data_IF_675396205733
#
_entry.id   IF_675396205733
#
_cell.length_a   1.000
_cell.length_b   1.000
_cell.length_c   1.000
_cell.angle_alpha   90.00
_cell.angle_beta   90.00
_cell.angle_gamma   90.00
#
_symmetry.space_group_name_H-M   'P 1'
#
loop_
_entity.id
_entity.type
_entity.pdbx_description
1 polymer ?
#
# COMPACT_ATOMS: atom_id res chain seq x y z
N UNK A 1 -32.47 9.58 15.30
CA UNK A 1 -31.12 9.22 15.37
C UNK A 1 -30.69 9.20 14.24
N UNK A 2 -29.71 10.07 13.44
CA UNK A 2 -28.62 9.57 12.64
C UNK A 2 -27.62 8.85 13.10
N UNK A 3 -28.15 7.48 12.29
CA UNK A 3 -26.82 6.10 12.58
C UNK A 3 -25.18 7.21 12.39
N UNK A 4 -24.47 7.03 13.38
CA UNK A 4 -22.90 7.54 12.16
C UNK A 4 -22.11 6.09 11.99
N UNK A 5 -20.99 6.54 11.46
CA UNK A 5 -20.07 5.43 10.83
C UNK A 5 -19.10 5.29 11.63
N UNK A 6 -18.19 4.30 12.94
CA UNK A 6 -17.09 4.58 13.00
C UNK A 6 -15.60 4.45 12.22
N UNK A 7 -14.82 5.14 11.78
CA UNK A 7 -13.87 4.70 10.84
C UNK A 7 -12.35 4.32 11.41
N UNK A 8 -11.59 3.63 10.80
CA UNK A 8 -10.65 3.35 11.38
C UNK A 8 -9.24 3.33 10.30
N UNK A 9 -8.54 4.16 10.79
CA UNK A 9 -7.70 4.33 9.63
C UNK A 9 -5.95 3.61 10.10
N UNK A 10 -5.97 2.00 9.21
CA UNK A 10 -4.28 0.97 9.80
C UNK A 10 -3.42 1.47 9.42
N UNK A 11 -2.55 2.29 9.73
CA UNK A 11 -0.94 2.42 9.19
C UNK A 11 -0.40 0.99 9.73
N UNK A 12 0.63 0.10 8.48
CA UNK A 12 1.00 -0.93 9.81
C UNK A 12 2.62 -0.69 10.20
N UNK A 13 2.66 0.96 10.12
CA UNK A 13 3.95 1.73 10.68
C UNK A 13 3.06 2.46 11.55
N UNK A 14 1.64 2.66 12.19
CA UNK A 14 1.44 2.98 13.27
C UNK A 14 0.17 2.55 13.26
N UNK A 15 0.19 1.33 14.16
CA UNK A 15 -1.14 0.50 14.11
C UNK A 15 -2.52 1.15 15.13
N UNK A 16 -1.94 1.95 16.24
CA UNK A 16 -2.50 2.32 16.88
C UNK A 16 -3.41 3.19 16.49
N UNK A 17 -4.83 3.08 15.93
CA UNK A 17 -5.20 3.86 15.49
C UNK A 17 -6.96 3.98 16.07
N UNK A 18 -7.36 5.71 16.61
CA UNK A 18 -8.24 5.88 17.43
C UNK A 18 -9.51 6.10 16.13
N UNK A 19 -10.45 5.35 16.38
CA UNK A 19 -11.81 5.51 15.98
C UNK A 19 -12.73 6.78 15.29
N UNK A 20 -12.77 7.15 14.37
CA UNK A 20 -13.05 8.79 14.06
C UNK A 20 -14.79 8.48 13.39
N UNK A 21 -15.43 9.27 14.42
CA UNK A 21 -17.01 9.13 14.09
C UNK A 21 -17.04 10.14 12.85
N UNK A 22 -18.24 9.71 11.22
CA UNK A 22 -18.23 10.38 10.08
C UNK A 22 -19.18 9.54 9.60
N UNK A 23 -19.79 10.58 8.99
CA UNK A 23 -21.33 10.34 7.98
C UNK A 23 -21.04 9.58 6.88
N UNK A 24 -19.39 10.10 6.07
CA UNK A 24 -19.58 9.51 4.90
C UNK A 24 -17.83 8.69 4.61
N UNK A 25 -17.91 7.83 3.96
CA UNK A 25 -16.51 7.71 3.54
C UNK A 25 -16.22 6.97 2.02
N UNK A 26 -15.54 7.69 1.44
CA UNK A 26 -15.48 7.99 -0.41
C UNK A 26 -13.92 6.98 -0.21
N UNK A 27 -13.99 5.91 -1.22
CA UNK A 27 -12.97 4.98 -1.81
C UNK A 27 -13.64 4.74 -2.93
N UNK A 28 -11.82 4.14 -3.34
CA UNK A 28 -11.81 3.32 -5.01
C UNK A 28 -11.09 2.16 -4.76
N UNK A 29 -12.04 1.64 -5.83
CA UNK A 29 -11.37 0.29 -6.13
C UNK A 29 -11.11 -0.18 -7.46
N UNK A 30 -10.91 -0.82 -8.14
CA UNK A 30 -10.72 -1.59 -9.31
C UNK A 30 -11.65 -0.93 -10.62
N UNK A 31 -12.92 -1.39 -10.10
CA UNK A 31 -14.44 -1.11 -10.46
C UNK A 31 -14.56 0.80 -10.40
N UNK A 32 -13.92 1.43 -9.75
CA UNK A 32 -14.46 2.87 -9.20
C UNK A 32 -14.40 2.96 -8.28
N UNK A 33 -14.94 4.08 -7.94
CA UNK A 33 -15.43 4.94 -6.78
C UNK A 33 -16.83 4.68 -6.32
N UNK A 34 -16.41 4.34 -5.18
CA UNK A 34 -17.65 4.17 -4.21
C UNK A 34 -18.14 4.74 -3.19
N UNK A 35 -19.08 5.06 -2.42
CA UNK A 35 -19.42 5.84 -1.32
C UNK A 35 -19.82 4.97 -0.30
N UNK A 36 -19.20 5.06 1.30
CA UNK A 36 -20.17 4.00 2.23
C UNK A 36 -20.62 5.20 3.29
N UNK A 37 -21.92 4.66 3.39
CA UNK A 37 -23.31 5.61 4.45
C UNK A 37 -23.46 4.56 5.64
N UNK A 38 -23.78 4.87 6.36
CA UNK A 38 -24.29 4.26 7.66
C UNK A 38 -25.38 3.64 7.26
N UNK A 39 -25.53 2.02 7.52
CA UNK A 39 -26.19 1.12 7.44
C UNK A 39 -25.87 0.66 5.74
N UNK A 40 -24.80 0.80 5.28
CA UNK A 40 -23.79 0.05 4.21
C UNK A 40 -23.88 -1.20 4.64
N UNK A 41 -24.39 -2.72 3.68
CA UNK A 41 -23.81 -3.99 3.33
C UNK A 41 -22.30 -4.12 3.79
N UNK A 42 -22.47 -5.25 4.23
CA UNK A 42 -20.98 -5.74 4.50
C UNK A 42 -20.19 -5.89 3.44
N UNK A 43 -18.62 -5.60 3.11
CA UNK A 43 -18.04 -5.57 1.94
C UNK A 43 -16.62 -5.70 2.76
N UNK A 44 -15.62 -6.11 1.42
CA UNK A 44 -14.23 -5.94 1.67
C UNK A 44 -14.65 -5.58 0.13
N UNK A 45 -13.07 -4.34 0.25
CA UNK A 45 -13.11 -4.25 -1.34
C UNK A 45 -11.09 -3.83 -1.36
N UNK A 46 -10.47 -4.42 -2.18
CA UNK A 46 -9.27 -4.09 -3.05
C UNK A 46 -8.85 -2.24 -3.26
N UNK A 47 -8.24 -1.89 -2.23
CA UNK A 47 -8.35 -0.60 -2.84
C UNK A 47 -6.80 -0.08 -3.65
N UNK A 48 -7.53 0.58 -4.76
CA UNK A 48 -6.02 1.56 -5.70
C UNK A 48 -5.31 2.50 -5.21
N UNK A 49 -4.10 2.63 -5.28
CA UNK A 49 -3.79 4.22 -5.13
C UNK A 49 -4.20 5.34 -5.29
N UNK A 50 -5.38 5.34 -4.72
CA UNK A 50 -5.87 6.77 -4.52
C UNK A 50 -5.97 7.88 -3.22
N UNK A 51 -6.88 8.47 -3.20
CA UNK A 51 -7.54 9.52 -2.20
C UNK A 51 -8.64 9.04 -1.47
N UNK A 52 -8.74 8.66 -0.25
CA UNK A 52 -9.83 8.31 0.72
C UNK A 52 -10.02 9.79 1.58
N UNK A 53 -11.53 9.71 1.08
CA UNK A 53 -12.32 10.98 1.59
C UNK A 53 -13.24 10.75 2.41
N UNK A 54 -13.25 11.25 4.15
CA UNK A 54 -14.51 11.19 4.41
C UNK A 54 -15.07 12.53 5.07
N UNK A 55 -16.31 12.38 5.39
CA UNK A 55 -16.78 13.65 5.98
C UNK A 55 -17.15 13.26 7.41
N UNK A 56 -16.51 14.38 8.32
CA UNK A 56 -16.56 14.02 9.66
C UNK A 56 -18.02 14.40 10.16
N UNK A 57 -18.05 13.51 12.11
CA UNK A 57 -19.45 14.26 12.41
C UNK A 57 -20.18 15.37 12.18
N UNK A 58 -18.63 16.34 12.53
CA UNK A 58 -18.92 17.65 12.28
C UNK A 58 -19.08 18.63 11.19
N UNK A 59 -18.93 17.50 9.80
CA UNK A 59 -19.05 18.13 8.39
C UNK A 59 -17.65 18.01 7.83
N UNK A 60 -16.93 18.40 8.53
CA UNK A 60 -15.45 18.92 7.65
C UNK A 60 -15.25 17.64 7.33
N UNK A 61 -14.81 17.96 5.81
CA UNK A 61 -13.94 16.70 5.13
C UNK A 61 -12.73 16.59 5.16
N UNK A 62 -12.12 15.17 5.40
CA UNK A 62 -11.14 14.97 5.30
C UNK A 62 -10.29 14.33 4.36
N UNK A 63 -8.96 14.27 4.07
CA UNK A 63 -8.53 13.20 3.18
C UNK A 63 -7.27 12.35 4.08
N UNK A 64 -7.18 11.14 3.18
CA UNK A 64 -5.75 10.61 3.31
C UNK A 64 -5.40 10.16 2.02
N UNK A 65 -4.35 9.67 1.63
CA UNK A 65 -3.47 9.04 0.28
C UNK A 65 -3.58 7.52 0.73
N UNK A 66 -3.93 6.54 -0.11
CA UNK A 66 -3.67 5.13 0.75
C UNK A 66 -2.59 4.72 -1.15
N UNK A 67 -1.68 4.11 -0.64
CA UNK A 67 -0.54 3.32 -1.86
C UNK A 67 -1.52 2.15 -2.55
N UNK A 68 -2.51 1.54 -1.91
CA UNK A 68 -3.52 0.27 -2.11
C UNK A 68 -3.72 0.20 -0.62
N UNK A 69 -4.51 -0.80 -0.68
CA UNK A 69 -4.94 -1.27 1.01
C UNK A 69 -6.36 -2.15 0.94
N UNK A 70 -6.85 -2.84 2.12
CA UNK A 70 -8.24 -3.11 2.26
C UNK A 70 -8.88 -2.10 2.87
N UNK A 71 -10.55 -2.45 2.62
CA UNK A 71 -11.29 -1.89 3.50
C UNK A 71 -12.45 -2.82 3.34
N UNK A 72 -12.90 -2.57 4.77
CA UNK A 72 -13.48 -3.89 5.34
C UNK A 72 -15.00 -2.73 5.78
N UNK A 73 -16.17 -3.25 5.73
CA UNK A 73 -17.75 -2.89 5.89
C UNK A 73 -18.10 -3.57 6.83
N UNK A 74 -18.45 -3.24 8.46
CA UNK A 74 -19.10 -4.28 9.02
C UNK A 74 -20.20 -4.35 9.76
N UNK A 75 -21.68 -4.52 10.37
CA UNK A 75 -22.30 -4.25 10.69
C UNK A 75 -22.91 -2.94 11.20
N UNK A 76 -23.07 -1.98 9.03
CA UNK A 76 -23.18 -1.16 9.08
C UNK A 76 -23.11 -0.23 9.67
N UNK A 77 -21.70 0.15 10.47
CA UNK A 77 -21.59 1.11 11.61
C UNK A 77 -20.00 1.47 11.50
N UNK A 78 -19.43 -0.23 10.80
CA UNK A 78 -17.80 0.12 11.11
C UNK A 78 -17.14 -0.04 9.88
N UNK A 79 -16.25 1.25 9.97
CA UNK A 79 -15.21 1.23 8.18
C UNK A 79 -13.66 1.02 8.56
N UNK A 80 -13.20 0.22 8.37
CA UNK A 80 -11.73 -0.26 8.50
C UNK A 80 -11.10 -0.65 7.08
N UNK A 81 -10.04 0.72 7.38
CA UNK A 81 -9.06 0.73 6.26
C UNK A 81 -7.21 0.44 6.67
N UNK A 82 -7.18 -0.35 5.97
CA UNK A 82 -5.83 -0.95 6.94
C UNK A 82 -4.65 -0.71 5.53
N UNK A 83 -3.51 0.19 5.45
CA UNK A 83 -1.96 0.21 4.66
C UNK A 83 -1.58 0.33 5.05
N UNK A 84 -0.54 -0.61 3.94
CA UNK A 84 1.35 -0.17 3.98
C UNK A 84 1.40 1.49 4.62
N UNK A 85 0.91 2.35 4.33
CA UNK A 85 1.36 3.72 4.57
C UNK A 85 -0.17 4.77 4.70
N UNK A 86 -0.32 5.37 5.51
CA UNK A 86 -1.43 6.22 5.15
C UNK A 86 -0.52 7.89 4.93
N UNK A 87 -1.12 8.64 3.91
CA UNK A 87 -0.34 10.01 3.80
C UNK A 87 -1.84 11.05 3.89
N UNK A 88 -1.48 12.31 4.69
CA UNK A 88 -2.13 12.87 5.11
C UNK A 88 -1.97 14.21 4.63
N UNK A 89 -2.74 15.17 4.38
CA UNK A 89 -2.34 16.31 4.15
C UNK A 89 -3.90 17.47 4.51
N UNK A 90 -3.45 18.48 3.98
CA UNK A 90 -4.63 19.83 4.21
C UNK A 90 -5.37 19.97 3.09
N UNK A 91 -4.28 19.38 1.92
CA UNK A 91 -5.66 19.56 0.86
C UNK A 91 -5.62 18.26 0.64
N UNK A 92 -6.58 18.26 -0.95
CA UNK A 92 -6.46 16.58 -1.59
C UNK A 92 -4.96 16.81 -2.69
N UNK A 93 -4.84 17.96 -3.09
CA UNK A 93 -3.83 18.63 -3.99
C UNK A 93 -2.52 17.93 -3.18
N UNK A 94 -1.78 18.08 -1.98
CA UNK A 94 -1.34 18.19 -1.63
C UNK A 94 -0.68 17.06 -0.79
N UNK A 95 -2.14 16.05 -0.09
CA UNK A 95 -2.12 14.41 -0.43
C UNK A 95 -2.00 13.43 -1.33
N UNK A 96 -2.15 14.27 -2.27
CA UNK A 96 -1.89 13.63 -4.07
C UNK A 96 -0.84 13.82 -4.56
N UNK A 97 0.41 14.66 -4.32
CA UNK A 97 1.15 14.58 -4.27
C UNK A 97 2.65 14.00 -3.57
N UNK A 98 2.10 14.03 -2.34
CA UNK A 98 2.98 13.14 -1.53
C UNK A 98 3.06 11.96 -2.08
N UNK A 99 1.67 11.20 -2.24
CA UNK A 99 1.37 9.36 -2.61
C UNK A 99 1.88 9.42 -3.91
N UNK A 100 2.03 10.87 -5.22
CA UNK A 100 2.75 10.44 -6.33
C UNK A 100 4.31 10.32 -5.59
N UNK A 101 4.82 11.30 -5.00
CA UNK A 101 6.08 10.83 -4.87
C UNK A 101 6.62 9.73 -4.15
N UNK A 102 5.57 9.39 -2.97
CA UNK A 102 6.06 8.06 -2.32
C UNK A 102 6.09 6.27 -3.35
N UNK A 103 4.90 6.76 -4.39
CA UNK A 103 5.04 5.78 -5.40
C UNK A 103 6.18 5.68 -6.11
N UNK A 104 6.78 7.02 -6.64
CA UNK A 104 7.82 7.14 -7.08
C UNK A 104 9.39 6.53 -6.73
N UNK A 105 9.17 6.61 -5.51
CA UNK A 105 10.38 6.71 -4.65
C UNK A 105 10.15 4.80 -4.11
N UNK A 106 9.14 4.24 -4.64
CA UNK A 106 8.58 2.53 -4.40
C UNK A 106 9.34 2.13 -5.83
N UNK A 107 8.93 2.52 -6.39
CA UNK A 107 9.51 2.33 -7.82
C UNK A 107 10.86 2.47 -8.20
N UNK A 108 11.35 3.25 -7.69
CA UNK A 108 13.15 3.77 -8.07
C UNK A 108 13.66 2.57 -6.76
N UNK A 109 13.26 2.26 -6.08
CA UNK A 109 13.71 1.41 -4.80
C UNK A 109 13.63 -0.35 -5.44
N UNK A 110 12.66 -0.67 -6.09
CA UNK A 110 12.52 -1.64 -6.67
C UNK A 110 13.26 -2.26 -7.70
N UNK A 111 13.92 -0.43 -8.73
CA UNK A 111 14.61 -1.11 -10.01
C UNK A 111 16.25 -0.98 -8.92
N UNK A 112 16.42 -0.14 -8.27
CA UNK A 112 17.72 -0.45 -7.41
C UNK A 112 17.81 -2.04 -7.22
N UNK A 113 16.98 -2.30 -6.30
CA UNK A 113 16.81 -3.82 -5.79
C UNK A 113 17.09 -4.76 -7.16
N UNK A 114 16.49 -4.50 -8.45
CA UNK A 114 16.70 -5.65 -9.35
C UNK A 114 18.24 -5.11 -10.41
N UNK A 115 18.23 -3.91 -9.97
CA UNK A 115 19.81 -4.12 -10.52
C UNK A 115 20.63 -4.67 -9.88
N UNK A 116 20.65 -4.47 -8.46
CA UNK A 116 21.40 -5.32 -7.71
C UNK A 116 21.45 -6.89 -7.55
N UNK A 117 20.39 -7.02 -7.61
CA UNK A 117 19.91 -8.97 -7.79
C UNK A 117 20.80 -8.83 -9.22
N UNK A 118 20.30 -8.73 -10.32
CA UNK A 118 20.60 -8.71 -11.72
C UNK A 118 22.49 -8.91 -11.74
N UNK A 119 23.23 -8.24 -10.49
CA UNK A 119 24.66 -7.60 -10.53
C UNK A 119 24.83 -9.09 -10.10
N UNK A 120 24.26 -9.64 -8.82
CA UNK A 120 24.90 -10.64 -7.98
C UNK A 120 24.53 -11.56 -8.48
N UNK A 121 23.72 -12.11 -9.84
CA UNK A 121 23.69 -13.26 -10.51
C UNK A 121 24.37 -13.51 -11.46
N UNK A 122 24.75 -12.16 -11.99
CA UNK A 122 26.12 -12.02 -13.50
C UNK A 122 27.39 -12.79 -12.67
N UNK A 123 27.69 -12.06 -10.78
CA UNK A 123 28.80 -12.29 -10.31
C UNK A 123 28.97 -13.61 -9.91
N UNK A 124 27.90 -14.08 -9.82
CA UNK A 124 27.63 -15.48 -9.22
C UNK A 124 27.88 -16.52 -10.56
N UNK A 125 27.30 -15.81 -11.52
CA UNK A 125 27.75 -16.80 -13.11
C UNK A 125 28.76 -16.83 -13.25
N UNK A 126 29.54 -15.53 -13.30
CA UNK A 126 30.69 -15.73 -13.76
C UNK A 126 31.96 -16.09 -13.05
N UNK A 127 31.71 -16.44 -11.43
CA UNK A 127 32.32 -17.41 -10.78
C UNK A 127 32.54 -18.77 -10.94
N UNK A 128 31.07 -19.04 -11.21
CA UNK A 128 30.73 -20.69 -11.52
C UNK A 128 31.13 -21.01 -12.66
N UNK A 129 30.94 -20.04 -13.72
CA UNK A 129 32.43 -20.25 -15.56
C UNK A 129 34.04 -20.43 -14.63
N UNK A 130 34.39 -19.75 -14.10
CA UNK A 130 35.48 -19.93 -13.78
C UNK A 130 35.95 -21.39 -13.04
N UNK A 131 35.36 -21.90 -11.84
CA UNK A 131 35.41 -22.60 -11.24
C UNK A 131 35.45 -23.84 -12.36
N UNK A 132 33.93 -23.66 -13.18
CA UNK A 132 34.09 -25.15 -13.99
C UNK A 132 34.93 -24.93 -15.32
N UNK A 133 35.39 -23.93 -15.13
CA UNK A 133 36.59 -23.75 -16.11
C UNK A 133 38.16 -24.67 -15.90
N UNK A 134 38.50 -24.39 -14.30
CA UNK A 134 39.26 -24.44 -13.69
C UNK A 134 39.49 -26.01 -13.30
N UNK A 135 38.46 -26.39 -12.64
CA UNK A 135 38.42 -27.54 -12.40
C UNK A 135 38.42 -28.78 -13.62
N UNK A 136 39.21 -29.01 -14.90
CA UNK A 136 39.66 -30.33 -15.71
C UNK A 136 40.50 -30.14 -15.31
N UNK A 137 41.64 -29.32 -15.49
CA UNK A 137 43.30 -29.30 -14.97
C UNK A 137 43.30 -30.56 -13.77
N UNK A 138 42.51 -30.65 -12.50
CA UNK A 138 43.42 -30.83 -11.73
C UNK A 138 42.78 -32.28 -11.82
N UNK A 139 42.11 -33.19 -12.63
CA UNK A 139 41.79 -34.47 -12.69
C UNK A 139 42.72 -34.84 -13.71
N UNK A 140 43.21 -34.54 -14.58
CA UNK A 140 44.03 -34.84 -15.50
C UNK A 140 45.44 -35.44 -15.07
N UNK A 141 45.75 -35.19 -13.50
CA UNK A 141 46.94 -35.79 -13.10
C UNK A 141 47.04 -36.98 -12.13
N UNK A 142 45.95 -37.90 -12.47
CA UNK A 142 45.85 -39.08 -12.09
C UNK A 142 46.32 -40.01 -12.84
N UNK A 143 47.39 -40.62 -12.80
CA UNK A 143 48.03 -41.53 -13.39
C UNK A 143 47.28 -42.76 -13.62
#
# INVERSE_FOLDING_TARGET
MRRGLLLVLRDLAAPDAAPIGVRLVRARDASGAFAIQPGHADLVAALVPSLVEWVAADGGTHFAGVPGGVLRVSNGDAVEILARRLYAGDTPGDVARTLRRARESEVQADEERRRSLDRLEAEIAGHLVRRLTAAPKAQESVP
#
